data_IF_386196949355
#
_entry.id   IF_386196949355
#
_cell.length_a   1.000
_cell.length_b   1.000
_cell.length_c   1.000
_cell.angle_alpha   90.00
_cell.angle_beta   90.00
_cell.angle_gamma   90.00
#
_symmetry.space_group_name_H-M   'P 1'
#
loop_
_entity.id
_entity.type
_entity.pdbx_description
1 polymer ?
#
# COMPACT_ATOMS: atom_id res chain seq x y z
N UNK A 1 11.60 -0.22 13.23
CA UNK A 1 11.52 -0.31 11.53
C UNK A 1 11.11 1.05 11.05
N UNK A 2 11.58 1.98 10.52
CA UNK A 2 11.03 3.15 9.62
C UNK A 2 10.50 2.34 8.30
N UNK A 3 9.63 2.83 8.15
CA UNK A 3 8.58 2.41 6.63
C UNK A 3 8.54 3.25 5.58
N UNK A 4 8.52 4.32 5.95
CA UNK A 4 8.11 5.65 5.22
C UNK A 4 9.21 6.83 5.99
N UNK A 5 9.21 7.74 5.18
CA UNK A 5 9.50 9.77 5.49
C UNK A 5 9.12 10.40 4.89
N UNK A 6 8.35 11.50 5.13
CA UNK A 6 7.67 12.43 4.00
C UNK A 6 8.39 13.95 5.01
N UNK A 7 8.45 14.70 4.14
CA UNK A 7 8.60 16.05 4.18
C UNK A 7 7.46 16.92 4.75
N UNK A 8 7.07 17.52 5.55
CA UNK A 8 5.89 18.51 5.71
C UNK A 8 6.36 19.46 5.99
N UNK A 9 6.11 20.75 4.89
CA UNK A 9 7.23 22.08 5.93
C UNK A 9 8.37 21.52 6.29
N UNK A 10 8.51 22.23 7.64
CA UNK A 10 10.12 21.86 8.32
C UNK A 10 10.06 20.90 8.66
N UNK A 11 9.33 20.09 8.78
CA UNK A 11 9.27 18.94 9.56
C UNK A 11 9.78 17.61 9.11
N UNK A 12 10.47 16.82 9.48
CA UNK A 12 10.84 15.09 9.10
C UNK A 12 9.30 14.52 9.44
N UNK A 13 8.63 13.58 8.47
CA UNK A 13 8.18 12.58 9.96
C UNK A 13 8.10 11.29 9.17
N UNK A 14 8.18 10.39 10.06
CA UNK A 14 8.88 9.26 10.04
C UNK A 14 7.61 7.58 10.57
N UNK A 15 7.39 6.80 9.70
CA UNK A 15 6.20 6.40 9.71
C UNK A 15 6.70 5.16 10.10
N UNK A 16 6.44 4.01 10.83
CA UNK A 16 7.10 2.50 10.84
C UNK A 16 6.26 1.84 11.92
N UNK A 17 6.87 0.87 12.19
CA UNK A 17 6.82 -0.78 12.58
C UNK A 17 8.14 -0.15 14.14
N UNK A 18 7.62 -0.63 15.39
CA UNK A 18 8.33 -1.32 16.80
C UNK A 18 7.63 -2.90 16.53
N UNK A 19 8.37 -3.58 16.69
CA UNK A 19 8.55 -4.98 17.07
C UNK A 19 9.13 -5.31 18.41
N UNK A 20 8.49 -6.47 18.87
CA UNK A 20 8.85 -7.01 20.24
C UNK A 20 8.03 -8.13 20.44
N UNK A 21 8.88 -9.13 20.48
CA UNK A 21 8.93 -10.91 20.21
C UNK A 21 7.27 -10.65 18.78
N UNK A 22 6.28 -11.26 19.40
CA UNK A 22 5.47 -11.46 18.51
C UNK A 22 4.28 -10.31 18.59
N UNK A 23 4.40 -8.92 19.02
CA UNK A 23 4.02 -7.87 18.71
C UNK A 23 4.42 -6.83 17.85
N UNK A 24 3.54 -6.47 17.36
CA UNK A 24 3.84 -5.38 16.26
C UNK A 24 2.71 -4.44 16.79
N UNK A 25 3.66 -2.69 16.45
CA UNK A 25 2.88 -1.69 16.53
C UNK A 25 3.11 -0.74 15.64
N UNK A 26 2.49 0.13 14.96
CA UNK A 26 2.33 0.51 13.58
C UNK A 26 2.88 2.39 15.03
N UNK A 27 3.92 2.97 14.44
CA UNK A 27 4.28 4.13 15.23
C UNK A 27 4.57 5.71 14.16
N UNK A 28 4.67 6.71 14.63
CA UNK A 28 3.94 7.76 14.11
C UNK A 28 5.11 8.66 15.09
N UNK A 29 6.44 9.19 14.66
CA UNK A 29 7.24 10.29 14.84
C UNK A 29 7.67 11.41 13.85
N UNK A 30 7.93 12.87 14.49
CA UNK A 30 8.19 13.94 14.03
C UNK A 30 9.69 14.18 14.18
N UNK A 31 10.24 15.14 13.34
CA UNK A 31 11.29 15.98 13.88
C UNK A 31 11.49 16.97 13.74
N UNK A 32 11.78 17.94 13.93
CA UNK A 32 12.54 19.69 13.67
C UNK A 32 13.34 19.53 12.37
N UNK A 33 13.70 20.73 11.51
CA UNK A 33 14.65 20.84 11.06
C UNK A 33 15.98 20.85 12.23
N UNK A 34 15.50 22.02 13.49
CA UNK A 34 17.09 21.35 14.22
C UNK A 34 17.06 20.49 14.78
N UNK A 35 16.35 19.08 14.36
CA UNK A 35 16.69 17.90 15.27
C UNK A 35 15.81 17.45 16.56
N UNK A 36 14.75 18.39 16.70
CA UNK A 36 13.82 17.68 18.03
C UNK A 36 13.20 16.67 17.58
N UNK A 37 12.74 15.58 17.99
CA UNK A 37 11.68 14.61 17.69
C UNK A 37 10.86 15.24 19.17
N UNK A 38 9.55 14.67 18.42
CA UNK A 38 8.20 14.03 18.97
C UNK A 38 8.20 12.99 20.02
N UNK A 39 7.49 13.37 20.89
CA UNK A 39 7.05 11.60 21.42
C UNK A 39 7.06 10.45 20.29
N UNK A 40 6.60 9.86 20.32
CA UNK A 40 6.62 8.33 19.26
C UNK A 40 4.96 7.88 19.93
N UNK A 41 4.07 8.47 19.05
CA UNK A 41 2.99 7.93 18.95
C UNK A 41 2.80 6.33 18.34
N UNK A 42 2.48 5.75 19.13
CA UNK A 42 2.23 4.37 18.98
C UNK A 42 0.68 4.13 18.63
N UNK A 43 0.40 3.30 17.70
CA UNK A 43 -0.96 3.13 16.92
C UNK A 43 -0.65 1.34 16.99
N UNK A 44 -1.98 0.63 17.66
CA UNK A 44 -2.32 -0.38 18.22
C UNK A 44 -1.09 -0.82 19.06
N UNK A 45 -1.26 -1.92 19.36
CA UNK A 45 -0.78 -2.46 20.77
C UNK A 45 -0.14 -3.96 20.50
N UNK A 46 -0.63 -4.59 19.49
CA UNK A 46 -0.33 -6.20 19.36
C UNK A 46 -0.14 -6.76 18.24
N UNK A 47 -1.52 -5.83 17.21
CA UNK A 47 -0.99 -6.64 16.00
C UNK A 47 -1.68 -5.18 14.80
N UNK A 48 -0.65 -4.44 14.96
CA UNK A 48 -0.91 -3.49 14.15
C UNK A 48 0.39 -2.92 13.45
N UNK A 49 0.76 -3.07 11.88
CA UNK A 49 1.20 -2.42 10.96
C UNK A 49 1.07 -1.22 10.19
N UNK A 50 2.42 -0.65 9.71
CA UNK A 50 2.18 0.33 9.00
C UNK A 50 3.15 0.23 7.62
N UNK A 51 2.34 0.05 6.59
CA UNK A 51 3.48 0.10 5.37
C UNK A 51 3.85 1.00 4.61
N UNK A 52 2.90 2.44 4.38
CA UNK A 52 3.23 3.13 3.33
C UNK A 52 2.49 4.07 4.37
N UNK A 53 2.62 5.71 3.57
CA UNK A 53 2.20 6.69 3.79
C UNK A 53 1.86 7.84 2.84
N UNK A 54 1.26 8.78 2.38
CA UNK A 54 0.72 10.18 1.86
C UNK A 54 0.83 11.30 3.08
N UNK A 55 1.58 12.31 2.39
CA UNK A 55 1.27 13.51 3.12
C UNK A 55 0.09 14.11 2.22
N UNK A 56 -0.58 14.83 3.46
CA UNK A 56 -2.04 15.36 2.97
C UNK A 56 -1.68 17.02 2.91
N UNK A 57 -2.39 17.99 2.14
CA UNK A 57 -2.63 19.37 2.17
C UNK A 57 -2.53 20.05 3.57
N UNK A 58 -3.27 19.06 4.37
CA UNK A 58 -3.22 20.26 5.57
C UNK A 58 -1.94 20.06 6.74
N UNK A 59 -0.83 19.10 6.09
CA UNK A 59 0.11 18.78 7.41
C UNK A 59 0.27 17.36 7.62
N UNK A 60 -1.15 16.65 7.85
CA UNK A 60 -1.01 15.53 8.55
C UNK A 60 -0.81 14.51 7.38
N UNK A 61 -0.79 13.29 7.78
CA UNK A 61 -0.48 11.98 6.83
C UNK A 61 -1.73 10.72 6.79
N UNK A 62 -2.04 10.86 5.76
CA UNK A 62 -2.98 9.32 5.28
C UNK A 62 -1.44 8.06 5.34
N UNK A 63 -1.79 6.77 6.19
CA UNK A 63 -0.93 5.75 6.53
C UNK A 63 -1.76 4.69 6.15
N UNK A 64 -1.50 3.74 5.57
CA UNK A 64 -1.53 2.58 5.71
C UNK A 64 -1.19 1.77 5.88
N UNK A 65 -2.06 0.31 6.02
CA UNK A 65 -1.42 -0.80 6.75
C UNK A 65 -2.11 -1.91 6.75
N UNK A 66 -2.12 -3.18 8.08
CA UNK A 66 -3.01 -4.33 8.30
C UNK A 66 -3.05 -3.81 10.33
N UNK A 67 -4.85 -4.04 10.36
CA UNK A 67 -4.92 -4.55 11.72
C UNK A 67 -5.92 -5.27 12.44
N UNK A 68 -5.37 -6.16 13.08
CA UNK A 68 -6.44 -7.40 13.83
C UNK A 68 -6.78 -6.43 14.87
N UNK A 69 -6.51 -5.26 15.81
CA UNK A 69 -7.08 -4.93 16.94
C UNK A 69 -8.13 -3.50 16.68
N UNK A 70 -8.89 -3.62 17.80
CA UNK A 70 -9.61 -2.00 17.33
C UNK A 70 -8.68 -0.62 17.86
N UNK A 71 -9.29 -0.04 16.72
CA UNK A 71 -7.97 1.32 16.43
C UNK A 71 -9.39 2.33 16.57
N UNK A 72 -9.50 3.65 17.30
CA UNK A 72 -10.49 4.68 17.64
C UNK A 72 -11.84 4.15 17.19
N UNK A 73 -12.55 3.15 17.97
CA UNK A 73 -13.78 2.75 17.58
C UNK A 73 -14.17 1.52 16.41
N UNK A 74 -12.97 1.50 15.45
CA UNK A 74 -13.20 0.70 14.43
C UNK A 74 -12.59 -0.94 14.71
N UNK A 75 -13.56 -1.50 14.62
CA UNK A 75 -14.01 -2.94 15.24
C UNK A 75 -12.88 -3.61 14.40
N UNK A 76 -12.25 -4.93 14.33
CA UNK A 76 -11.61 -5.43 13.23
C UNK A 76 -12.97 -6.72 12.82
N UNK A 77 -12.81 -7.13 11.41
CA UNK A 77 -14.03 -7.95 10.90
C UNK A 77 -13.28 -9.54 10.92
N UNK A 78 -11.96 -9.35 10.57
CA UNK A 78 -11.05 -10.95 10.16
C UNK A 78 -9.88 -10.84 11.23
N UNK A 79 -9.24 -12.45 10.88
CA UNK A 79 -7.99 -12.29 11.90
C UNK A 79 -7.23 -10.56 11.48
N UNK A 80 -7.16 -9.99 10.42
CA UNK A 80 -6.38 -8.38 10.08
C UNK A 80 -7.09 -8.07 8.77
N UNK A 81 -7.32 -7.23 9.13
CA UNK A 81 -8.13 -6.25 8.36
C UNK A 81 -6.84 -5.08 7.44
N UNK A 82 -6.61 -4.74 6.42
CA UNK A 82 -6.45 -3.25 5.66
C UNK A 82 -6.71 -2.53 6.25
N UNK A 83 -6.07 -1.74 6.84
CA UNK A 83 -6.55 -0.35 7.79
C UNK A 83 -5.62 1.13 7.27
N UNK A 84 -6.56 2.11 6.81
CA UNK A 84 -6.44 3.22 6.16
C UNK A 84 -6.65 4.47 7.75
N UNK A 85 -5.78 5.00 8.12
CA UNK A 85 -5.56 5.71 9.05
C UNK A 85 -4.83 7.18 9.00
N UNK A 86 -5.94 7.78 8.99
CA UNK A 86 -5.66 9.41 9.38
C UNK A 86 -4.96 10.01 10.59
N UNK A 87 -4.08 10.69 10.49
CA UNK A 87 -3.44 11.04 11.39
C UNK A 87 -2.75 12.89 11.40
N UNK A 88 -3.20 13.44 11.92
CA UNK A 88 -2.68 14.98 12.15
C UNK A 88 -1.46 15.02 12.19
N UNK A 89 -0.98 16.67 11.80
CA UNK A 89 0.28 16.70 11.55
C UNK A 89 1.01 16.54 13.66
N UNK A 90 0.05 17.00 14.29
CA UNK A 90 0.23 17.18 15.78
C UNK A 90 0.70 15.95 16.35
N UNK A 91 0.80 14.59 15.01
CA UNK A 91 0.75 13.34 15.95
C UNK A 91 -0.49 12.68 16.41
N UNK A 92 -1.65 12.74 16.05
CA UNK A 92 -2.73 12.07 16.59
C UNK A 92 -3.64 11.83 15.80
N UNK A 93 -4.15 10.42 16.23
CA UNK A 93 -4.65 9.65 15.29
C UNK A 93 -5.89 10.14 15.18
N UNK A 94 -7.00 10.68 13.89
CA UNK A 94 -8.00 11.16 13.88
C UNK A 94 -9.52 10.28 13.42
N UNK A 95 -8.59 9.28 12.09
CA UNK A 95 -9.90 8.35 11.34
C UNK A 95 -9.10 7.23 11.45
N UNK A 96 -9.47 5.96 11.63
CA UNK A 96 -9.61 4.55 10.71
C UNK A 96 -10.08 4.22 9.70
N UNK A 97 -10.27 3.85 8.86
CA UNK A 97 -10.89 3.05 7.80
C UNK A 97 -10.19 1.54 7.45
N UNK A 98 -11.41 1.08 7.44
CA UNK A 98 -10.79 -0.85 7.12
C UNK A 98 -11.26 -1.48 6.02
N UNK A 99 -10.69 -2.04 5.17
CA UNK A 99 -10.93 -3.02 3.60
C UNK A 99 -10.71 -4.24 4.04
N UNK A 100 -11.91 -5.00 4.39
CA UNK A 100 -11.87 -5.85 4.94
C UNK A 100 -12.71 -7.57 4.02
N UNK A 101 -12.40 -8.94 4.30
CA UNK A 101 -13.24 -9.64 3.73
C UNK A 101 -12.90 -10.59 4.69
N UNK A 102 -14.15 -11.52 4.77
CA UNK A 102 -14.08 -12.55 6.15
C UNK A 102 -13.37 -13.73 5.88
N UNK A 103 -12.97 -14.12 6.82
CA UNK A 103 -11.85 -15.25 6.72
C UNK A 103 -10.82 -15.43 6.15
N UNK A 104 -10.23 -13.92 5.61
CA UNK A 104 -8.99 -13.47 5.13
C UNK A 104 -7.75 -12.65 6.21
N UNK A 105 -6.69 -12.66 5.66
CA UNK A 105 -5.78 -11.59 6.21
C UNK A 105 -5.17 -10.83 5.08
N UNK A 106 -6.13 -9.48 5.44
CA UNK A 106 -5.62 -8.10 4.37
C UNK A 106 -4.81 -6.99 4.98
N UNK A 107 -3.60 -6.96 4.11
CA UNK A 107 -2.87 -5.47 4.46
C UNK A 107 -2.89 -4.45 2.96
N UNK A 108 -2.50 -3.57 3.72
CA UNK A 108 -2.29 -2.51 2.18
C UNK A 108 -0.85 -2.27 2.32
N UNK A 109 -0.16 -2.66 1.30
CA UNK A 109 1.34 -2.52 1.48
C UNK A 109 1.41 -1.01 0.39
N UNK A 110 1.14 -0.38 -0.07
CA UNK A 110 1.33 1.16 -0.88
C UNK A 110 -0.16 1.83 -0.65
N UNK A 111 0.17 3.06 -0.88
CA UNK A 111 -0.21 4.63 -1.37
C UNK A 111 -0.17 5.32 -2.45
N UNK A 112 -0.95 5.70 -2.73
CA UNK A 112 -0.86 6.89 -3.51
C UNK A 112 -1.53 8.21 -3.60
N UNK A 113 -1.41 9.30 -4.11
CA UNK A 113 -2.75 10.21 -3.89
C UNK A 113 -3.69 10.11 -4.72
N UNK A 114 -5.00 10.57 -4.42
CA UNK A 114 -6.18 10.43 -4.41
C UNK A 114 -6.31 9.18 -3.96
N UNK A 115 -5.81 8.42 -2.99
CA UNK A 115 -6.37 7.27 -2.41
C UNK A 115 -6.44 5.95 -2.93
N UNK A 116 -5.08 5.77 -4.26
CA UNK A 116 -4.94 4.61 -5.00
C UNK A 116 -4.27 3.81 -3.88
N UNK A 117 -4.85 2.48 -3.22
CA UNK A 117 -4.06 1.46 -2.17
C UNK A 117 -4.01 0.34 -3.28
N UNK A 118 -2.77 -0.39 -2.88
CA UNK A 118 -2.68 -1.61 -3.28
C UNK A 118 -2.06 -2.31 -1.92
N UNK A 119 -2.12 -3.90 -2.18
CA UNK A 119 -1.90 -4.87 -1.52
C UNK A 119 -2.21 -6.02 -1.64
N UNK A 120 -2.02 -6.87 -0.35
CA UNK A 120 -2.70 -8.31 -0.56
C UNK A 120 -4.06 -8.86 -0.02
N UNK A 121 -4.38 -9.70 -0.02
CA UNK A 121 -5.67 -10.25 1.01
C UNK A 121 -5.02 -12.37 0.79
N UNK A 122 -4.69 -12.67 2.26
CA UNK A 122 -4.28 -13.31 2.38
C UNK A 122 -5.45 -15.00 2.68
N UNK A 123 -5.72 -16.03 1.93
CA UNK A 123 -6.77 -16.94 2.41
C UNK A 123 -5.84 -17.63 3.22
N UNK A 124 -6.82 -19.17 3.47
CA UNK A 124 -6.14 -20.78 3.78
C UNK A 124 -5.35 -21.13 2.62
N UNK A 125 -5.59 -20.80 1.33
CA UNK A 125 -5.01 -21.94 0.19
C UNK A 125 -4.89 -20.95 -0.82
N UNK A 126 -5.08 -19.50 -1.05
CA UNK A 126 -4.91 -18.79 -2.06
C UNK A 126 -4.18 -17.14 -1.61
N UNK A 127 -3.95 -16.56 -2.39
CA UNK A 127 -3.10 -15.30 -2.54
C UNK A 127 -4.16 -14.61 -3.32
N UNK A 128 -4.60 -13.22 -3.29
CA UNK A 128 -5.02 -12.15 -4.13
C UNK A 128 -3.66 -10.80 -3.74
N UNK A 129 -3.33 -10.29 -4.95
CA UNK A 129 -3.42 -8.58 -5.14
C UNK A 129 -4.59 -8.27 -4.93
N UNK A 130 -4.30 -7.03 -4.42
CA UNK A 130 -6.02 -6.43 -4.44
C UNK A 130 -5.69 -4.56 -4.42
N UNK A 131 -5.99 -3.99 -5.30
CA UNK A 131 -5.85 -2.19 -6.18
C UNK A 131 -7.46 -2.04 -5.47
N UNK A 132 -7.43 -0.93 -5.27
CA UNK A 132 -8.83 0.19 -4.83
C UNK A 132 -8.67 1.39 -4.71
N UNK A 133 -9.43 2.22 -5.76
CA UNK A 133 -9.15 3.48 -5.54
C UNK A 133 -10.33 3.97 -4.52
N UNK A 134 -10.37 5.05 -3.47
CA UNK A 134 -11.58 5.09 -2.33
C UNK A 134 -11.39 7.13 -3.09
N UNK A 135 -12.70 7.55 -2.90
CA UNK A 135 -13.25 8.57 -2.85
C UNK A 135 -12.83 9.73 -1.56
N UNK A 136 -12.72 8.48 -0.69
CA UNK A 136 -12.24 9.45 0.73
C UNK A 136 -12.39 7.52 1.41
N UNK A 137 -11.76 7.92 2.86
CA UNK A 137 -10.82 6.87 3.61
C UNK A 137 -12.76 6.22 4.21
N UNK A 138 -12.44 5.14 3.78
CA UNK A 138 -13.43 3.66 3.73
C UNK A 138 -14.57 3.65 2.60
N UNK A 139 -14.67 4.98 1.71
CA UNK A 139 -15.74 4.97 0.52
C UNK A 139 -14.90 4.34 -1.01
N UNK A 140 -15.14 3.61 -1.31
CA UNK A 140 -14.35 2.66 -2.36
C UNK A 140 -15.14 2.96 -3.49
N UNK A 141 -14.30 3.57 -4.42
CA UNK A 141 -15.04 3.47 -6.09
C UNK A 141 -15.05 2.50 -6.80
N UNK A 142 -13.88 1.43 -6.78
CA UNK A 142 -13.97 0.90 -7.60
C UNK A 142 -12.51 -0.49 -6.62
N UNK A 143 -12.84 -1.49 -7.05
CA UNK A 143 -11.97 -2.13 -6.45
C UNK A 143 -11.92 -3.76 -7.61
N UNK A 144 -9.92 -4.35 -7.56
CA UNK A 144 -10.24 -5.25 -7.96
C UNK A 144 -9.30 -6.34 -7.96
N UNK A 145 -9.08 -7.62 -8.23
CA UNK A 145 -8.25 -8.55 -7.60
C UNK A 145 -7.80 -9.36 -8.31
N UNK A 146 -6.68 -9.66 -8.12
CA UNK A 146 -5.79 -11.10 -9.49
C UNK A 146 -5.35 -11.92 -8.44
N UNK A 147 -5.19 -13.27 -8.86
CA UNK A 147 -4.42 -13.81 -8.59
C UNK A 147 -2.75 -13.68 -8.51
N UNK A 148 -2.45 -13.97 -7.18
CA UNK A 148 -0.69 -13.42 -6.89
C UNK A 148 -0.34 -14.54 -5.99
N UNK A 149 1.33 -14.09 -6.02
CA UNK A 149 2.24 -14.38 -4.81
C UNK A 149 2.76 -13.90 -4.12
N UNK A 150 2.41 -12.36 -4.47
CA UNK A 150 2.90 -11.09 -3.59
C UNK A 150 1.73 -10.71 -3.07
N UNK A 151 2.32 -9.06 -2.42
CA UNK A 151 1.09 -7.97 -2.64
C UNK A 151 1.80 -7.19 -3.90
N UNK A 152 0.37 -6.24 -3.68
CA UNK A 152 0.81 -5.32 -4.87
C UNK A 152 1.38 -3.73 -4.40
N UNK A 153 1.70 -3.29 -5.47
CA UNK A 153 2.31 -1.97 -5.36
C UNK A 153 1.60 -1.03 -6.08
N UNK A 154 1.26 0.27 -6.46
CA UNK A 154 0.25 0.70 -6.95
C UNK A 154 0.78 2.72 -7.24
N UNK A 155 0.95 3.08 -8.30
CA UNK A 155 0.89 4.66 -8.20
C UNK A 155 -0.11 5.32 -9.14
N UNK A 156 -0.42 6.46 -9.22
CA UNK A 156 -1.51 7.29 -10.09
C UNK A 156 -0.46 8.13 -10.53
N UNK A 157 -0.56 8.51 -12.18
CA UNK A 157 -0.73 9.44 -13.11
C UNK A 157 -1.58 9.64 -13.84
N UNK A 158 -1.56 10.05 -15.12
CA UNK A 158 -2.92 10.14 -15.87
C UNK A 158 -3.88 8.87 -15.98
N UNK A 159 -3.07 7.12 -15.64
CA UNK A 159 -3.97 6.43 -15.47
C UNK A 159 -3.14 5.61 -14.15
N UNK A 160 -4.29 4.81 -13.51
CA UNK A 160 -3.40 4.14 -12.31
C UNK A 160 -2.70 3.03 -13.12
N UNK A 161 -1.55 2.47 -11.91
CA UNK A 161 -0.60 1.51 -12.56
C UNK A 161 -0.55 0.89 -10.91
N UNK A 162 -0.46 -0.66 -11.67
CA UNK A 162 -0.13 -1.53 -9.84
C UNK A 162 0.66 -2.89 -10.46
N UNK A 163 1.63 -3.21 -9.99
CA UNK A 163 2.45 -4.61 -10.21
C UNK A 163 1.92 -5.62 -8.92
N UNK A 164 2.61 -6.75 -9.55
CA UNK A 164 2.55 -7.71 -8.79
C UNK A 164 2.81 -8.95 -9.24
N UNK A 165 3.32 -10.40 -8.99
CA UNK A 165 3.52 -11.53 -9.31
C UNK A 165 2.44 -12.04 -9.60
N UNK A 166 1.89 -12.08 -10.95
CA UNK A 166 0.66 -12.97 -11.23
C UNK A 166 0.73 -14.40 -11.35
N UNK A 167 -0.30 -14.78 -10.61
CA UNK A 167 -0.37 -16.46 -10.23
C UNK A 167 -1.57 -17.16 -11.55
N UNK A 168 -2.13 -16.35 -12.08
CA UNK A 168 -3.12 -16.71 -12.90
C UNK A 168 -3.58 -15.72 -13.51
N UNK A 169 -4.64 -16.22 -14.89
CA UNK A 169 -5.28 -14.89 -15.87
C UNK A 169 -5.75 -14.15 -15.50
N UNK A 170 -5.49 -13.12 -16.35
CA UNK A 170 -6.00 -11.76 -16.01
C UNK A 170 -7.20 -11.18 -17.01
N UNK A 171 -8.25 -11.27 -16.77
CA UNK A 171 -9.37 -10.53 -17.05
C UNK A 171 -9.04 -9.26 -18.00
N UNK A 172 -9.41 -8.99 -19.13
CA UNK A 172 -9.06 -7.96 -20.07
C UNK A 172 -7.92 -8.01 -21.13
N UNK A 173 -6.75 -9.29 -20.48
CA UNK A 173 -5.81 -9.90 -21.26
C UNK A 173 -6.04 -11.25 -21.67
N UNK A 174 -6.32 -11.69 -22.69
CA UNK A 174 -6.52 -12.80 -22.93
C UNK A 174 -5.25 -13.64 -23.15
N UNK A 175 -4.21 -13.13 -23.22
CA UNK A 175 -2.81 -14.17 -23.36
C UNK A 175 -2.05 -13.71 -22.27
N UNK A 176 -2.35 -13.63 -21.24
CA UNK A 176 -1.74 -13.49 -19.81
C UNK A 176 -2.33 -14.49 -19.04
N UNK A 177 -1.73 -15.96 -18.97
CA UNK A 177 -2.01 -17.10 -18.60
C UNK A 177 -1.15 -17.71 -17.88
N UNK A 178 -0.08 -17.26 -16.75
CA UNK A 178 1.16 -17.83 -16.64
C UNK A 178 0.99 -18.96 -15.95
N UNK A 179 2.14 -20.41 -16.66
CA UNK A 179 2.13 -21.40 -16.25
C UNK A 179 2.90 -20.96 -14.87
N UNK A 180 4.03 -20.60 -14.81
CA UNK A 180 5.02 -20.14 -13.61
C UNK A 180 4.13 -18.80 -13.01
N UNK A 181 4.51 -18.76 -11.81
CA UNK A 181 4.02 -16.85 -11.04
C UNK A 181 5.13 -15.77 -11.64
N UNK A 182 4.58 -15.02 -12.76
CA UNK A 182 5.14 -14.30 -13.56
C UNK A 182 5.06 -12.63 -12.76
N UNK A 183 6.01 -11.86 -12.98
CA UNK A 183 6.05 -10.43 -11.87
C UNK A 183 5.23 -9.73 -13.26
N UNK A 184 3.87 -8.49 -13.26
CA UNK A 184 3.65 -8.08 -14.30
C UNK A 184 3.43 -6.52 -13.66
N UNK A 185 3.57 -5.58 -14.59
CA UNK A 185 2.95 -4.15 -14.53
C UNK A 185 1.76 -4.16 -15.07
N UNK A 186 0.37 -3.70 -14.53
CA UNK A 186 -0.78 -3.38 -15.39
C UNK A 186 -1.13 -1.57 -15.27
N UNK A 187 -1.75 -1.55 -16.35
CA UNK A 187 -2.08 -0.70 -16.36
C UNK A 187 -3.75 -0.24 -16.22
N UNK A 188 -4.64 0.33 -15.13
CA UNK A 188 -6.00 0.52 -14.86
C UNK A 188 -6.29 1.73 -15.51
N UNK A 189 -7.60 1.44 -16.02
CA UNK A 189 -8.54 2.64 -16.71
C UNK A 189 -9.46 2.78 -15.15
N UNK A 190 -10.26 4.07 -15.59
CA UNK A 190 -11.00 4.29 -14.85
C UNK A 190 -11.79 3.90 -13.71
N UNK A 191 -12.14 3.04 -14.13
CA UNK A 191 -13.01 2.21 -13.69
C UNK A 191 -12.42 0.81 -13.19
N UNK A 192 -11.07 1.06 -12.97
CA UNK A 192 -9.99 0.16 -12.62
C UNK A 192 -10.18 -1.39 -14.02
N UNK A 193 -10.82 -1.63 -14.91
CA UNK A 193 -10.56 -2.14 -16.20
C UNK A 193 -9.27 -2.33 -16.32
N UNK A 194 -8.64 -3.34 -17.01
CA UNK A 194 -7.10 -3.81 -17.22
C UNK A 194 -7.04 -2.80 -18.37
N UNK A 195 -6.01 -1.55 -19.05
CA UNK A 195 -5.98 -1.64 -19.84
C UNK A 195 -4.48 -2.15 -21.04
N UNK A 196 -3.50 -2.65 -20.31
CA UNK A 196 -2.64 -3.33 -20.36
C UNK A 196 -2.09 -3.95 -19.83
N UNK A 197 -0.63 -4.55 -19.95
CA UNK A 197 -0.16 -5.19 -19.46
C UNK A 197 1.82 -5.83 -19.28
N UNK A 198 2.47 -5.10 -19.22
CA UNK A 198 3.93 -5.61 -19.03
C UNK A 198 4.47 -6.77 -18.28
N UNK A 199 5.30 -8.10 -18.62
CA UNK A 199 5.82 -8.65 -17.80
C UNK A 199 7.13 -7.87 -17.38
N UNK A 200 7.54 -8.15 -15.99
CA UNK A 200 8.66 -7.93 -15.31
C UNK A 200 9.85 -8.74 -15.49
N UNK A 201 10.90 -8.09 -15.38
CA UNK A 201 12.20 -9.42 -15.40
C UNK A 201 12.31 -10.27 -13.82
N UNK A 202 11.85 -9.47 -12.74
CA UNK A 202 11.58 -9.63 -11.41
C UNK A 202 10.63 -8.84 -10.61
N UNK A 203 10.54 -8.95 -9.06
CA UNK A 203 9.57 -8.71 -8.98
C UNK A 203 9.48 -7.22 -8.25
N UNK A 204 8.39 -6.34 -8.32
CA UNK A 204 8.82 -4.91 -7.66
C UNK A 204 9.14 -4.87 -6.42
N UNK A 205 9.98 -3.65 -5.95
CA UNK A 205 10.23 -3.42 -4.79
C UNK A 205 9.70 -1.81 -4.28
N UNK A 206 9.14 -0.92 -5.43
CA UNK A 206 9.18 0.54 -5.68
C UNK A 206 8.36 0.63 -6.87
N UNK A 207 7.12 1.34 -6.94
CA UNK A 207 6.60 2.17 -8.08
C UNK A 207 6.10 3.66 -8.00
N UNK A 208 6.22 4.17 -8.93
CA UNK A 208 6.06 5.52 -9.03
C UNK A 208 5.69 6.14 -10.01
N UNK A 209 5.07 6.91 -10.23
CA UNK A 209 4.27 7.57 -11.46
C UNK A 209 4.66 8.73 -11.79
N UNK A 210 4.91 9.66 -12.84
CA UNK A 210 4.27 11.34 -12.95
C UNK A 210 4.48 11.32 -14.70
N UNK A 211 3.88 12.94 -14.95
CA UNK A 211 3.29 13.14 -16.22
C UNK A 211 4.86 13.61 -17.35
N UNK A 212 5.77 12.76 -16.57
CA UNK A 212 6.92 13.41 -17.75
C UNK A 212 7.79 12.77 -17.56
N UNK A 213 7.71 11.69 -17.56
CA UNK A 213 8.94 10.42 -17.04
C UNK A 213 7.66 9.43 -17.45
N UNK A 214 6.37 9.05 -17.22
CA UNK A 214 5.79 7.93 -17.13
C UNK A 214 5.82 7.29 -15.92
N UNK A 215 5.16 5.96 -15.84
CA UNK A 215 5.71 4.52 -14.80
C UNK A 215 6.83 4.55 -14.45
N UNK A 216 7.61 4.47 -13.70
CA UNK A 216 9.11 3.83 -13.04
C UNK A 216 8.81 2.70 -11.86
N UNK A 217 9.64 1.10 -12.55
CA UNK A 217 9.28 0.19 -11.44
C UNK A 217 10.73 0.38 -10.73
N UNK A 218 10.79 -0.21 -9.63
CA UNK A 218 12.25 -0.94 -9.49
C UNK A 218 11.81 -2.10 -8.82
N UNK A 219 12.58 -3.35 -9.71
CA UNK A 219 12.86 -4.86 -9.61
C UNK A 219 13.68 -4.73 -8.66
N UNK A 220 13.48 -6.38 -8.07
CA UNK A 220 14.66 -7.01 -7.24
C UNK A 220 14.50 -8.59 -7.60
N UNK A 221 15.76 -9.16 -7.93
CA UNK A 221 15.91 -10.41 -8.28
C UNK A 221 16.11 -10.86 -7.06
N UNK A 222 16.84 -10.28 -6.30
CA UNK A 222 17.92 -11.08 -5.10
C UNK A 222 19.18 -11.39 -5.47
N UNK A 223 19.83 -10.56 -6.67
CA UNK A 223 20.82 -10.37 -6.85
C UNK A 223 20.89 -9.06 -7.26
N UNK A 224 20.65 -8.57 -7.90
CA UNK A 224 20.22 -7.01 -8.64
C UNK A 224 19.51 -6.29 -8.61
N UNK A 225 19.19 -4.89 -8.54
CA UNK A 225 18.24 -4.44 -8.96
C UNK A 225 17.97 -3.78 -10.74
N UNK A 226 16.49 -3.74 -10.97
CA UNK A 226 16.53 -3.14 -12.48
C UNK A 226 15.67 -1.88 -12.55
N UNK A 227 15.50 -1.48 -13.29
CA UNK A 227 14.74 -0.28 -13.54
C UNK A 227 14.16 -0.16 -14.86
N UNK A 228 12.74 -0.02 -14.31
CA UNK A 228 11.55 -0.44 -15.58
C UNK A 228 11.06 0.58 -16.01
N UNK A 229 10.73 1.49 -17.10
CA UNK A 229 10.42 2.95 -17.22
C UNK A 229 9.40 2.28 -18.91
N UNK A 230 7.85 2.94 -18.57
CA UNK A 230 6.76 2.41 -19.46
C UNK A 230 6.23 4.20 -19.55
N UNK A 231 5.71 4.40 -20.62
CA UNK A 231 5.44 5.75 -21.33
C UNK A 231 4.10 5.78 -21.88
#
# INVERSE_FOLDING_TARGET
SPRKLLISGSNLIILGNLYEKTITTGFYLSATKTGTFSSILKIGSKNTQINDAILNSDGGVTAVGASGELLLKAKPISKSDAVTLRISSAGVLQQVARATLKNTTRSWSSIDTGLLQAGRVMYSNKQEAAVTKFSALGKPVWNVRFLSRSTALATVSKNSWTTFVSSGAIKGIPAWKPKVATSVLLELGKKGEVISAHTLTAPAVAISSNNEIGTVVITDSGVSFGLVVVN
#
